data_IF_150243782961
#
_entry.id   IF_150243782961
#
_cell.length_a   1.000
_cell.length_b   1.000
_cell.length_c   1.000
_cell.angle_alpha   90.00
_cell.angle_beta   90.00
_cell.angle_gamma   90.00
#
_symmetry.space_group_name_H-M   'P 1'
#
loop_
_entity.id
_entity.type
_entity.pdbx_description
1 polymer ?
#
# COMPACT_ATOMS: atom_id res chain seq x y z
N UNK A 1 13.82 -31.32 -56.30
CA UNK A 1 13.24 -30.35 -55.84
C UNK A 1 12.61 -29.84 -54.19
N UNK A 2 13.15 -29.14 -53.79
CA UNK A 2 11.77 -28.77 -52.69
C UNK A 2 10.70 -28.66 -52.37
N UNK A 3 9.82 -29.11 -51.71
CA UNK A 3 8.67 -29.20 -51.81
C UNK A 3 8.07 -27.68 -51.07
N UNK A 4 7.43 -26.78 -51.55
CA UNK A 4 6.84 -25.56 -51.07
C UNK A 4 5.31 -25.58 -50.05
N UNK A 5 5.31 -25.33 -48.85
CA UNK A 5 4.38 -25.34 -47.83
C UNK A 5 3.85 -24.29 -47.85
N UNK A 6 2.19 -23.66 -47.43
CA UNK A 6 2.32 -22.45 -47.00
C UNK A 6 1.57 -22.46 -45.75
N UNK A 7 2.62 -21.90 -44.90
CA UNK A 7 1.60 -21.78 -43.30
C UNK A 7 0.19 -21.60 -43.38
N UNK A 8 -0.39 -21.99 -42.51
CA UNK A 8 -1.88 -21.77 -43.04
C UNK A 8 -1.78 -21.22 -40.97
N UNK A 9 -3.20 -20.53 -41.00
CA UNK A 9 -3.49 -20.20 -39.49
C UNK A 9 -3.30 -20.90 -38.47
N UNK A 10 -2.76 -20.65 -37.35
CA UNK A 10 -2.47 -21.53 -36.07
C UNK A 10 -1.65 -22.83 -36.35
N UNK A 11 -0.66 -22.79 -37.55
CA UNK A 11 0.29 -24.00 -37.82
C UNK A 11 1.96 -23.31 -37.60
N UNK A 12 2.72 -23.93 -36.69
CA UNK A 12 3.85 -23.74 -36.20
C UNK A 12 5.09 -24.66 -37.30
N UNK A 13 6.19 -23.85 -37.38
CA UNK A 13 7.42 -24.76 -37.95
C UNK A 13 7.21 -26.01 -37.27
N UNK A 14 7.10 -26.28 -36.04
CA UNK A 14 7.42 -27.54 -35.60
C UNK A 14 5.78 -28.58 -35.98
N UNK A 15 4.96 -27.93 -36.31
CA UNK A 15 3.78 -28.49 -36.75
C UNK A 15 3.63 -29.07 -38.20
N UNK A 16 4.36 -28.25 -39.22
CA UNK A 16 4.85 -28.86 -40.14
C UNK A 16 6.32 -29.37 -40.83
N UNK A 17 7.06 -29.57 -39.70
CA UNK A 17 8.11 -30.50 -39.72
C UNK A 17 7.62 -31.81 -39.67
N UNK A 18 6.49 -32.11 -38.65
CA UNK A 18 6.04 -33.32 -38.23
C UNK A 18 5.18 -33.81 -38.95
N UNK A 19 4.82 -33.17 -40.17
CA UNK A 19 3.58 -33.29 -40.95
C UNK A 19 4.49 -33.84 -42.26
N UNK A 20 5.80 -33.49 -42.53
CA UNK A 20 6.81 -33.74 -43.78
C UNK A 20 7.79 -34.43 -43.64
N UNK A 21 8.12 -35.14 -42.56
CA UNK A 21 8.94 -36.04 -41.85
C UNK A 21 10.24 -35.52 -42.01
N UNK A 22 10.07 -34.43 -41.39
CA UNK A 22 11.28 -33.17 -41.43
C UNK A 22 11.86 -33.17 -40.06
N UNK A 23 13.23 -32.05 -39.79
CA UNK A 23 12.96 -31.59 -38.34
C UNK A 23 12.71 -29.55 -38.49
N UNK A 24 12.98 -29.10 -37.37
CA UNK A 24 12.63 -27.38 -37.61
C UNK A 24 13.89 -27.03 -37.75
N UNK A 25 15.23 -27.89 -37.49
CA UNK A 25 16.11 -26.90 -37.91
C UNK A 25 16.76 -27.32 -39.06
N UNK A 26 15.81 -28.43 -40.16
CA UNK A 26 16.24 -28.33 -41.65
C UNK A 26 15.63 -27.66 -42.07
N UNK A 27 14.46 -27.36 -41.91
CA UNK A 27 13.34 -26.73 -42.20
C UNK A 27 13.98 -24.86 -42.15
N UNK A 28 14.63 -24.42 -41.13
CA UNK A 28 15.11 -23.40 -41.11
C UNK A 28 16.39 -22.80 -41.82
N UNK A 29 16.98 -23.97 -41.92
CA UNK A 29 18.58 -24.38 -42.92
C UNK A 29 18.03 -24.20 -43.68
N UNK A 30 16.59 -24.58 -44.85
CA UNK A 30 16.36 -24.38 -46.54
C UNK A 30 15.79 -23.24 -46.30
N UNK A 31 15.69 -22.43 -45.69
CA UNK A 31 14.45 -20.98 -45.10
C UNK A 31 15.17 -19.80 -44.53
N UNK A 32 16.61 -19.42 -45.16
CA UNK A 32 17.52 -18.53 -44.94
C UNK A 32 16.68 -17.13 -43.83
N UNK A 33 15.68 -16.80 -44.21
CA UNK A 33 14.45 -15.79 -44.13
C UNK A 33 14.38 -15.96 -42.14
N UNK A 34 14.17 -16.95 -42.00
CA UNK A 34 13.74 -17.28 -40.80
C UNK A 34 14.53 -16.81 -39.53
N UNK A 35 16.26 -16.94 -39.97
CA UNK A 35 17.40 -16.51 -39.44
C UNK A 35 17.74 -14.91 -39.80
N UNK A 36 17.27 -14.57 -40.85
CA UNK A 36 18.10 -13.06 -41.10
C UNK A 36 16.88 -11.74 -41.34
N UNK A 37 15.28 -12.59 -41.02
CA UNK A 37 14.47 -11.19 -40.69
C UNK A 37 14.16 -11.51 -38.96
N UNK A 38 14.43 -10.33 -38.67
CA UNK A 38 13.86 -10.41 -37.26
C UNK A 38 12.49 -10.78 -36.69
N UNK A 39 11.38 -9.93 -38.21
CA UNK A 39 10.29 -10.72 -37.11
C UNK A 39 10.03 -12.03 -37.30
N UNK A 40 10.86 -12.95 -37.59
CA UNK A 40 10.84 -14.28 -37.30
C UNK A 40 11.33 -14.74 -36.30
N UNK A 41 11.76 -14.18 -35.51
CA UNK A 41 12.74 -14.62 -34.57
C UNK A 41 13.50 -16.09 -34.25
N UNK A 42 14.31 -16.16 -35.44
CA UNK A 42 15.11 -17.09 -35.54
C UNK A 42 14.40 -18.55 -36.00
N UNK A 43 13.36 -18.31 -36.20
CA UNK A 43 11.92 -19.12 -36.33
C UNK A 43 10.97 -19.71 -35.44
N UNK A 44 11.67 -18.57 -34.56
CA UNK A 44 10.01 -18.96 -33.06
C UNK A 44 8.81 -18.45 -33.65
N UNK A 45 8.65 -17.51 -34.23
CA UNK A 45 7.47 -17.07 -35.19
C UNK A 45 7.64 -17.24 -37.26
N UNK A 46 5.86 -17.81 -37.02
CA UNK A 46 5.96 -17.89 -38.47
C UNK A 46 4.42 -17.02 -38.60
N UNK A 47 4.31 -16.44 -39.61
CA UNK A 47 2.94 -16.03 -40.28
C UNK A 47 2.10 -17.25 -41.09
N UNK A 48 1.00 -16.84 -40.96
CA UNK A 48 0.46 -17.04 -42.06
C UNK A 48 0.22 -16.76 -43.56
N UNK A 49 0.21 -17.73 -44.54
CA UNK A 49 0.18 -17.07 -45.69
C UNK A 49 1.94 -17.01 -46.16
N UNK A 50 3.12 -17.55 -44.82
CA UNK A 50 4.42 -17.65 -45.28
C UNK A 50 4.73 -18.89 -46.25
N UNK A 51 5.84 -18.77 -47.00
CA UNK A 51 5.80 -19.71 -48.19
C UNK A 51 7.24 -20.65 -47.22
N UNK A 52 7.23 -21.88 -46.95
CA UNK A 52 7.98 -22.61 -46.30
C UNK A 52 8.72 -23.91 -47.41
N UNK A 53 10.06 -23.82 -47.60
CA UNK A 53 10.61 -24.92 -48.58
C UNK A 53 11.10 -25.94 -47.54
N UNK A 54 10.44 -26.58 -47.55
CA UNK A 54 10.56 -28.63 -46.84
C UNK A 54 11.89 -29.24 -47.91
N UNK A 55 12.83 -29.20 -46.74
CA UNK A 55 13.67 -30.05 -47.65
C UNK A 55 13.00 -31.58 -47.84
N UNK A 56 13.25 -32.17 -48.87
CA UNK A 56 12.82 -33.75 -49.43
C UNK A 56 14.37 -34.47 -48.54
N UNK A 57 13.54 -35.43 -47.20
CA UNK A 57 14.54 -36.13 -46.62
C UNK A 57 14.94 -37.28 -48.06
N UNK A 58 16.23 -36.76 -47.90
CA UNK A 58 16.99 -37.94 -48.54
C UNK A 58 17.20 -39.29 -47.23
N UNK A 59 17.05 -40.09 -47.44
CA UNK A 59 17.17 -41.05 -46.40
C UNK A 59 18.76 -41.32 -46.43
N UNK A 60 19.88 -40.27 -45.44
CA UNK A 60 21.00 -40.50 -45.03
C UNK A 60 21.11 -41.94 -44.28
N UNK A 61 20.74 -42.91 -44.65
CA UNK A 61 21.65 -44.35 -44.20
C UNK A 61 22.59 -44.10 -43.46
N UNK A 62 23.17 -44.41 -41.80
CA UNK A 62 24.60 -44.06 -41.85
C UNK A 62 25.78 -44.63 -42.54
N UNK A 63 26.18 -43.44 -43.30
CA UNK A 63 27.38 -43.44 -44.08
C UNK A 63 28.59 -44.38 -43.64
N UNK A 64 28.81 -45.13 -43.61
CA UNK A 64 29.73 -46.48 -42.90
C UNK A 64 31.46 -45.38 -43.20
N UNK A 65 32.48 -44.99 -42.48
CA UNK A 65 33.02 -44.45 -42.90
C UNK A 65 34.29 -45.32 -43.09
N UNK A 66 34.81 -44.66 -44.25
CA UNK A 66 35.84 -45.12 -44.82
C UNK A 66 36.86 -45.52 -43.74
N UNK A 67 37.15 -46.67 -43.13
CA UNK A 67 38.30 -46.58 -42.22
C UNK A 67 39.50 -46.89 -42.62
N UNK A 68 40.42 -46.18 -42.20
CA UNK A 68 42.14 -46.54 -42.70
C UNK A 68 42.25 -47.98 -42.97
N UNK A 69 43.02 -47.90 -43.97
CA UNK A 69 44.20 -49.35 -44.17
C UNK A 69 43.85 -49.84 -43.65
N UNK A 70 43.91 -51.91 -43.47
CA UNK A 70 44.20 -52.55 -42.16
C UNK A 70 45.87 -52.70 -42.96
N UNK A 71 46.40 -52.67 -41.40
CA UNK A 71 47.95 -53.37 -41.32
C UNK A 71 47.39 -54.65 -41.20
N UNK A 72 48.28 -55.41 -42.05
CA UNK A 72 48.25 -57.05 -42.53
C UNK A 72 48.98 -57.37 -40.28
N UNK A 73 48.01 -58.13 -39.81
CA UNK A 73 48.90 -58.42 -38.88
C UNK A 73 47.77 -58.37 -37.83
N UNK A 74 46.66 -58.16 -37.17
CA UNK A 74 46.06 -58.02 -36.38
C UNK A 74 44.56 -58.94 -36.22
N UNK A 75 44.91 -60.09 -35.34
CA UNK A 75 43.00 -61.53 -35.33
C UNK A 75 42.61 -60.17 -35.21
N UNK A 76 41.34 -61.15 -35.65
CA UNK A 76 40.06 -60.33 -35.73
C UNK A 76 39.79 -60.96 -33.97
N UNK A 77 39.14 -60.04 -33.59
CA UNK A 77 38.03 -60.62 -32.10
C UNK A 77 37.20 -61.41 -32.60
N UNK A 78 36.55 -62.73 -32.44
CA UNK A 78 35.88 -63.70 -32.16
C UNK A 78 34.65 -62.23 -31.84
N UNK A 79 33.28 -62.72 -33.19
CA UNK A 79 32.40 -61.92 -33.24
C UNK A 79 31.64 -62.81 -32.52
N UNK A 80 31.54 -62.21 -31.75
CA UNK A 80 30.51 -63.10 -30.50
C UNK A 80 28.91 -63.05 -31.38
N UNK A 81 28.64 -63.80 -31.82
CA UNK A 81 27.24 -63.85 -32.69
C UNK A 81 26.69 -64.07 -31.53
N UNK A 82 25.33 -62.92 -31.42
CA UNK A 82 24.29 -62.44 -29.88
C UNK A 82 23.21 -63.73 -30.88
N UNK A 83 22.77 -64.70 -29.64
CA UNK A 83 21.35 -65.42 -29.99
C UNK A 83 20.46 -64.54 -30.27
N UNK A 84 19.25 -65.12 -31.08
CA UNK A 84 18.14 -64.77 -30.86
C UNK A 84 17.44 -64.23 -29.52
N UNK A 85 17.54 -64.75 -29.11
CA UNK A 85 17.31 -64.46 -27.16
C UNK A 85 18.14 -63.24 -26.71
N UNK A 86 19.47 -63.20 -26.94
CA UNK A 86 19.56 -62.00 -26.47
C UNK A 86 20.12 -60.72 -27.33
N UNK A 87 19.30 -60.74 -28.86
CA UNK A 87 18.67 -59.71 -29.49
C UNK A 87 17.50 -59.26 -29.28
N UNK A 88 16.74 -60.12 -28.61
CA UNK A 88 14.73 -59.67 -27.94
C UNK A 88 15.34 -58.55 -26.83
N UNK A 89 16.19 -59.26 -26.02
CA UNK A 89 16.53 -59.15 -24.55
C UNK A 89 16.90 -57.53 -24.87
N UNK A 90 17.96 -57.39 -25.67
CA UNK A 90 18.51 -55.98 -25.65
C UNK A 90 17.22 -54.96 -26.86
N UNK A 91 16.54 -55.15 -27.65
CA UNK A 91 15.45 -54.96 -28.17
C UNK A 91 14.71 -54.12 -27.17
N UNK A 92 13.80 -55.51 -26.14
CA UNK A 92 13.16 -54.81 -25.03
C UNK A 92 13.41 -53.78 -23.69
N UNK A 93 15.19 -54.37 -23.96
CA UNK A 93 15.96 -52.83 -22.76
C UNK A 93 16.11 -51.69 -23.30
N UNK A 94 16.02 -51.92 -24.60
CA UNK A 94 16.18 -50.65 -25.42
C UNK A 94 14.49 -49.63 -25.85
N UNK A 95 13.70 -50.09 -25.86
CA UNK A 95 12.62 -50.05 -25.96
C UNK A 95 11.98 -49.07 -24.68
N UNK A 96 12.18 -50.05 -23.54
CA UNK A 96 11.92 -50.17 -21.72
C UNK A 96 12.57 -48.61 -21.46
N UNK A 97 13.97 -48.54 -22.30
CA UNK A 97 14.90 -47.30 -21.75
C UNK A 97 14.16 -46.30 -22.44
N UNK A 98 13.54 -46.17 -24.12
CA UNK A 98 13.25 -45.40 -25.09
C UNK A 98 11.83 -44.75 -23.96
N UNK A 99 10.88 -45.37 -23.48
CA UNK A 99 9.71 -45.45 -22.80
C UNK A 99 10.05 -44.66 -21.74
N UNK A 100 11.14 -45.10 -20.53
CA UNK A 100 11.35 -44.43 -19.53
C UNK A 100 11.77 -43.04 -19.98
N UNK A 101 12.57 -42.44 -20.64
CA UNK A 101 13.28 -41.42 -21.14
C UNK A 101 12.11 -40.68 -21.47
N UNK A 102 11.00 -41.21 -22.31
CA UNK A 102 9.74 -40.27 -23.09
C UNK A 102 8.75 -39.93 -21.62
N UNK A 103 8.43 -40.85 -20.91
CA UNK A 103 7.99 -40.54 -19.27
C UNK A 103 8.63 -39.60 -18.77
N UNK A 104 9.88 -39.38 -18.35
CA UNK A 104 10.65 -38.53 -17.88
C UNK A 104 10.95 -37.31 -18.44
N UNK A 105 10.73 -36.86 -19.56
CA UNK A 105 10.35 -36.01 -20.60
C UNK A 105 8.99 -35.09 -20.48
N UNK A 106 7.84 -36.29 -20.46
CA UNK A 106 6.59 -35.68 -20.53
C UNK A 106 6.17 -34.97 -18.40
N UNK A 107 7.36 -35.54 -17.96
CA UNK A 107 7.15 -35.51 -16.34
C UNK A 107 8.15 -34.16 -16.07
N UNK A 108 9.14 -33.87 -16.91
CA UNK A 108 9.42 -32.36 -16.72
C UNK A 108 8.82 -31.56 -17.19
N UNK A 109 8.14 -31.40 -18.65
CA UNK A 109 7.65 -30.80 -19.10
C UNK A 109 6.22 -30.43 -18.23
N UNK A 110 5.59 -31.51 -17.97
CA UNK A 110 4.27 -31.02 -16.86
C UNK A 110 4.36 -30.22 -15.78
N UNK A 111 5.88 -30.40 -15.12
CA UNK A 111 6.22 -29.83 -13.81
C UNK A 111 6.92 -28.18 -14.36
N UNK A 112 7.18 -27.99 -15.87
CA UNK A 112 7.29 -26.74 -15.97
C UNK A 112 6.27 -25.96 -16.22
N UNK A 113 5.15 -26.76 -16.94
CA UNK A 113 4.22 -26.39 -17.39
C UNK A 113 3.54 -25.62 -15.63
N UNK A 114 3.10 -26.45 -15.11
CA UNK A 114 2.96 -26.04 -13.67
C UNK A 114 3.63 -25.34 -12.95
N UNK A 115 5.04 -24.78 -13.01
CA UNK A 115 5.47 -24.15 -12.52
C UNK A 115 5.50 -23.05 -12.78
N UNK A 116 4.92 -22.80 -14.39
CA UNK A 116 4.88 -21.33 -14.99
C UNK A 116 3.35 -20.78 -14.62
N UNK A 117 2.41 -21.96 -14.93
CA UNK A 117 0.87 -21.71 -14.22
C UNK A 117 1.11 -20.69 -12.79
N UNK A 118 1.57 -21.15 -12.10
CA UNK A 118 1.86 -20.72 -10.92
C UNK A 118 2.55 -19.25 -10.86
N UNK A 119 3.75 -19.02 -11.18
CA UNK A 119 3.95 -17.78 -11.53
C UNK A 119 3.44 -17.19 -11.91
N UNK A 120 2.25 -17.17 -13.32
CA UNK A 120 1.26 -16.34 -13.57
C UNK A 120 -0.07 -15.95 -12.57
N UNK A 121 -0.06 -17.30 -12.12
CA UNK A 121 -1.26 -16.57 -11.19
C UNK A 121 -0.78 -15.83 -9.99
N UNK A 122 0.52 -15.97 -9.47
CA UNK A 122 1.37 -14.99 -8.64
C UNK A 122 1.44 -13.56 -9.04
N UNK A 123 1.93 -13.44 -10.19
CA UNK A 123 1.96 -12.44 -10.56
C UNK A 123 0.69 -11.46 -10.90
N UNK A 124 -0.78 -12.32 -11.45
CA UNK A 124 -1.85 -11.54 -11.51
C UNK A 124 -2.24 -10.93 -9.85
N UNK A 125 -1.88 -11.82 -8.66
CA UNK A 125 -2.36 -11.66 -7.16
C UNK A 125 -1.48 -10.57 -7.00
N UNK A 126 -0.24 -10.53 -7.21
CA UNK A 126 0.21 -9.37 -7.18
C UNK A 126 0.31 -8.19 -7.42
N UNK A 127 -0.06 -7.74 -8.87
CA UNK A 127 -1.04 -7.00 -9.85
C UNK A 127 -2.36 -6.36 -9.19
N UNK A 128 -3.01 -7.14 -8.43
CA UNK A 128 -3.95 -7.30 -7.95
C UNK A 128 -3.96 -6.05 -6.88
N UNK A 129 -3.41 -6.94 -6.06
CA UNK A 129 -3.29 -6.27 -4.56
C UNK A 129 -2.34 -4.87 -4.81
N UNK A 130 -1.31 -4.58 -5.70
CA UNK A 130 -0.44 -3.77 -5.78
C UNK A 130 -1.34 -2.62 -6.09
N UNK A 131 -2.54 -2.70 -6.94
CA UNK A 131 -3.60 -2.07 -7.60
C UNK A 131 -4.02 -1.34 -6.45
N UNK A 132 -4.54 -2.23 -5.65
CA UNK A 132 -6.02 -2.22 -4.49
C UNK A 132 -5.25 -1.42 -3.32
N UNK A 133 -3.88 -1.46 -2.97
CA UNK A 133 -3.09 -1.11 -2.33
C UNK A 133 -2.63 0.57 -2.76
N UNK A 134 -2.74 0.37 -3.96
CA UNK A 134 -1.87 1.84 -4.19
C UNK A 134 -2.85 3.02 -4.69
N UNK A 135 -3.93 2.42 -4.54
CA UNK A 135 -5.50 3.34 -5.28
C UNK A 135 -5.72 3.93 -3.46
N UNK A 136 -4.58 3.68 -2.27
CA UNK A 136 -4.99 4.15 -0.47
C UNK A 136 -3.24 4.68 -0.46
N UNK A 137 -2.84 5.07 -1.60
CA UNK A 137 -1.26 5.35 -1.25
C UNK A 137 -0.06 4.60 -0.61
N UNK A 138 -0.69 2.66 -0.63
CA UNK A 138 0.25 2.38 -0.04
C UNK A 138 1.00 1.33 -0.65
N UNK A 139 0.88 1.29 -1.86
CA UNK A 139 1.63 0.44 -3.23
C UNK A 139 2.85 -0.31 -2.48
N UNK A 140 3.66 0.85 -2.12
CA UNK A 140 5.01 0.13 -1.57
C UNK A 140 4.88 -0.85 -0.91
N UNK A 141 3.58 -0.78 0.39
CA UNK A 141 4.14 -2.00 1.25
C UNK A 141 3.56 -3.71 0.73
N UNK A 142 3.19 -3.47 -0.88
CA UNK A 142 3.21 -4.56 -1.28
C UNK A 142 4.35 -5.10 -1.92
N UNK A 143 5.39 -3.92 -2.23
CA UNK A 143 6.40 -4.33 -2.98
C UNK A 143 7.17 -5.35 -2.38
N UNK A 144 7.65 -5.09 -1.18
CA UNK A 144 8.98 -6.42 -0.51
C UNK A 144 8.08 -7.65 -0.78
N UNK A 145 6.59 -8.16 -0.75
CA UNK A 145 6.13 -8.88 -0.48
C UNK A 145 5.89 -9.72 -1.89
N UNK A 146 6.70 -9.33 -2.87
CA UNK A 146 6.21 -10.17 -4.62
C UNK A 146 6.87 -11.58 -4.29
N UNK A 147 7.92 -11.41 -3.72
CA UNK A 147 8.88 -12.97 -3.75
C UNK A 147 7.57 -13.93 -3.25
N UNK A 148 7.78 -13.87 -1.95
CA UNK A 148 6.55 -14.62 -1.03
C UNK A 148 4.84 -14.58 -2.03
N UNK A 149 4.31 -13.89 -2.51
CA UNK A 149 3.34 -13.30 -3.62
C UNK A 149 3.39 -14.98 -5.07
N UNK A 150 4.87 -14.91 -5.45
CA UNK A 150 4.92 -15.42 -6.98
C UNK A 150 5.08 -17.37 -5.73
N UNK A 151 5.25 -17.60 -4.98
CA UNK A 151 4.66 -18.81 -4.12
C UNK A 151 3.59 -19.30 -3.80
N UNK A 152 2.83 -18.51 -4.26
CA UNK A 152 1.68 -18.67 -4.04
C UNK A 152 0.91 -19.00 -2.64
N UNK A 153 1.32 -18.52 -1.51
CA UNK A 153 0.40 -18.27 -0.57
C UNK A 153 -0.93 -18.22 -0.47
N UNK A 154 -1.41 -18.67 0.77
CA UNK A 154 -2.70 -18.27 0.98
C UNK A 154 -3.22 -16.82 1.01
N UNK A 155 -4.52 -16.26 0.60
CA UNK A 155 -4.53 -14.70 1.07
C UNK A 155 -4.65 -14.38 3.23
N UNK A 156 -4.56 -15.83 3.45
CA UNK A 156 -4.44 -15.53 5.05
C UNK A 156 -2.52 -15.37 5.43
N UNK A 157 -1.87 -16.21 4.53
CA UNK A 157 -0.65 -16.24 4.63
C UNK A 157 0.16 -14.73 4.58
N UNK A 158 -0.48 -14.30 2.95
CA UNK A 158 -0.15 -12.81 2.76
C UNK A 158 -0.53 -11.67 3.46
N UNK A 159 -1.25 -12.11 3.64
CA UNK A 159 -2.31 -10.44 5.31
C UNK A 159 -1.51 -10.93 5.94
N UNK A 160 -0.99 -11.53 6.73
CA UNK A 160 0.27 -11.90 7.90
C UNK A 160 1.58 -11.43 7.75
N UNK A 161 2.10 -12.19 6.98
CA UNK A 161 3.57 -11.64 6.29
C UNK A 161 3.17 -10.24 5.92
N UNK A 162 2.47 -9.52 5.30
CA UNK A 162 2.23 -7.90 5.28
C UNK A 162 2.02 -7.13 6.64
N UNK A 163 1.75 -7.59 7.20
CA UNK A 163 1.88 -7.24 8.08
C UNK A 163 2.63 -7.17 9.46
N UNK A 164 3.85 -8.52 9.11
CA UNK A 164 5.04 -8.30 9.69
C UNK A 164 5.78 -7.68 8.95
N UNK A 165 5.90 -6.81 7.96
CA UNK A 165 6.34 -6.22 7.59
C UNK A 165 7.12 -4.69 8.43
N UNK A 166 7.84 -4.56 8.54
CA UNK A 166 8.92 -3.17 9.39
C UNK A 166 7.71 -1.91 8.55
N UNK A 167 7.52 -1.53 7.20
CA UNK A 167 6.60 -0.61 6.43
C UNK A 167 5.32 -0.61 6.96
N UNK A 168 4.73 -1.57 6.72
CA UNK A 168 3.60 -2.09 7.56
C UNK A 168 3.07 -1.37 8.93
N UNK A 169 3.93 -1.61 9.78
CA UNK A 169 4.35 -1.33 10.92
C UNK A 169 4.15 0.17 11.40
N UNK A 170 5.30 0.55 10.46
CA UNK A 170 5.91 1.95 10.34
C UNK A 170 4.53 2.57 10.00
N UNK A 171 3.46 2.08 9.04
CA UNK A 171 2.61 2.78 8.40
C UNK A 171 1.48 2.97 9.37
N UNK A 172 1.17 1.90 10.01
CA UNK A 172 -0.16 1.57 10.83
C UNK A 172 0.45 1.75 12.47
N UNK A 173 1.57 2.31 12.37
CA UNK A 173 1.87 2.41 14.01
C UNK A 173 0.72 2.97 15.54
N UNK A 174 -0.08 3.40 15.01
CA UNK A 174 -0.94 3.80 16.20
C UNK A 174 -1.79 2.64 16.35
N UNK A 175 -1.73 1.54 15.45
CA UNK A 175 -2.45 0.42 15.87
C UNK A 175 -1.95 -0.39 16.99
N UNK A 176 -0.80 -0.56 16.99
CA UNK A 176 0.29 -1.32 18.13
C UNK A 176 0.20 -0.67 19.75
N UNK A 177 0.10 1.04 19.35
CA UNK A 177 -0.59 1.73 20.31
C UNK A 177 -2.20 1.14 21.07
N UNK A 178 -2.64 1.66 20.38
CA UNK A 178 -4.08 0.67 20.66
C UNK A 178 -4.28 -0.17 20.67
N UNK A 179 -3.95 -1.06 20.26
CA UNK A 179 -3.60 -2.96 21.21
C UNK A 179 -2.73 -2.57 22.72
N UNK A 180 -2.08 -2.18 22.78
CA UNK A 180 -1.65 -1.58 24.10
C UNK A 180 -2.30 -0.92 25.37
N UNK A 181 -3.08 0.04 25.06
CA UNK A 181 -3.96 0.75 25.78
C UNK A 181 -5.30 -0.64 25.91
N UNK A 182 -5.14 -1.80 25.36
CA UNK A 182 -7.09 -2.23 25.47
C UNK A 182 -7.77 -2.32 24.34
N UNK A 183 -6.93 -1.40 23.47
CA UNK A 183 -8.51 -1.16 22.03
C UNK A 183 -7.99 -2.10 21.17
N UNK A 184 -8.87 -2.20 20.12
CA UNK A 184 -8.76 -2.84 18.73
C UNK A 184 -8.03 -2.09 17.88
N UNK A 185 -7.66 -2.89 16.90
CA UNK A 185 -6.62 -2.60 16.02
C UNK A 185 -7.72 -2.43 14.64
N UNK A 186 -7.66 -1.09 14.34
CA UNK A 186 -8.37 -0.10 13.01
C UNK A 186 -8.11 -1.03 12.14
N UNK A 187 -9.09 -1.68 10.95
CA UNK A 187 -8.63 -1.76 9.66
C UNK A 187 -8.49 -1.39 8.96
N UNK A 188 -7.34 -1.52 7.88
CA UNK A 188 -6.93 -0.64 6.71
C UNK A 188 -7.50 1.16 6.55
N UNK A 189 -8.82 0.17 5.83
CA UNK A 189 -9.52 1.08 5.13
C UNK A 189 -10.42 2.08 6.31
N UNK A 190 -10.55 1.80 7.85
CA UNK A 190 -10.80 2.67 8.31
C UNK A 190 -9.99 3.45 8.91
N UNK A 191 -8.90 2.91 9.02
CA UNK A 191 -7.41 3.75 9.13
C UNK A 191 -7.02 5.16 8.37
N UNK A 192 -7.32 4.57 7.26
CA UNK A 192 -7.01 5.46 5.88
C UNK A 192 -7.96 6.43 5.93
N UNK A 193 -8.97 6.26 5.82
CA UNK A 193 -10.29 6.87 5.94
C UNK A 193 -10.42 7.69 7.24
N UNK A 194 -10.51 7.72 8.74
CA UNK A 194 -9.99 8.39 9.66
C UNK A 194 -8.86 9.37 9.16
N UNK A 195 -7.76 9.26 8.77
CA UNK A 195 -6.66 10.07 8.42
C UNK A 195 -7.26 11.27 7.77
N UNK A 196 -8.02 10.78 6.31
CA UNK A 196 -8.33 11.82 5.74
C UNK A 196 -9.15 12.13 5.91
N UNK A 197 -10.35 11.74 6.79
CA UNK A 197 -11.30 13.25 7.93
C UNK A 197 -10.52 13.90 8.76
N UNK A 198 -9.51 13.89 9.46
CA UNK A 198 -8.88 14.66 10.38
C UNK A 198 -8.10 15.73 9.31
N UNK A 199 -7.41 15.21 7.58
CA UNK A 199 -6.62 16.22 7.05
C UNK A 199 -7.88 17.07 6.73
N UNK A 200 -9.31 16.36 6.33
CA UNK A 200 -10.32 17.45 5.68
C UNK A 200 -10.86 18.35 6.71
N UNK A 201 -11.03 17.68 8.40
CA UNK A 201 -11.00 19.28 9.14
C UNK A 201 -10.32 20.07 9.67
N UNK A 202 -8.97 19.63 9.36
CA UNK A 202 -7.92 20.51 9.89
C UNK A 202 -7.89 21.77 8.96
N UNK A 203 -7.62 21.23 7.45
CA UNK A 203 -8.02 21.77 6.40
C UNK A 203 -9.27 22.62 6.12
N UNK A 204 -10.34 22.52 6.32
CA UNK A 204 -11.43 22.91 6.42
C UNK A 204 -11.59 24.49 7.56
N UNK A 205 -10.90 24.30 8.65
CA UNK A 205 -10.54 25.26 9.32
C UNK A 205 -9.47 25.79 9.31
N UNK A 206 -8.52 25.79 8.69
CA UNK A 206 -7.53 26.47 7.72
C UNK A 206 -6.56 26.39 9.15
N UNK A 207 -6.42 25.24 9.20
CA UNK A 207 -4.97 24.71 10.48
C UNK A 207 -3.58 25.30 9.60
N UNK A 208 -2.17 25.39 10.03
CA UNK A 208 -1.17 25.33 9.14
C UNK A 208 -1.05 23.85 8.51
N UNK A 209 -0.06 24.06 7.16
CA UNK A 209 -0.32 22.46 6.62
C UNK A 209 0.58 21.86 8.06
N UNK A 210 1.36 21.73 8.65
CA UNK A 210 2.80 21.06 9.33
C UNK A 210 1.77 20.73 10.39
N UNK A 211 -0.15 20.39 10.39
CA UNK A 211 -0.71 19.73 11.31
C UNK A 211 -1.24 18.53 10.29
N UNK A 212 -1.21 19.23 9.37
CA UNK A 212 -2.33 17.85 8.26
C UNK A 212 -1.55 17.13 7.20
N UNK A 213 -0.73 17.58 7.10
CA UNK A 213 0.64 17.36 5.73
C UNK A 213 1.07 15.87 5.82
N UNK A 214 0.78 14.75 5.05
CA UNK A 214 1.26 13.54 5.20
C UNK A 214 2.40 13.76 4.90
N UNK A 215 4.00 12.70 5.37
CA UNK A 215 4.78 12.22 4.10
C UNK A 215 4.79 11.08 3.03
N UNK A 216 5.86 11.32 2.41
CA UNK A 216 5.50 10.39 1.47
C UNK A 216 5.31 8.77 1.47
N UNK A 217 5.29 8.51 2.87
CA UNK A 217 5.07 7.46 2.94
C UNK A 217 3.19 7.49 3.08
N UNK A 218 2.71 8.50 3.47
CA UNK A 218 1.13 8.32 3.52
C UNK A 218 0.97 8.55 5.06
N UNK A 219 2.12 9.11 6.06
CA UNK A 219 1.88 9.41 7.60
C UNK A 219 2.20 10.58 8.01
N UNK A 220 0.92 10.76 9.13
CA UNK A 220 0.95 12.26 9.77
C UNK A 220 1.18 11.74 11.14
N UNK A 221 2.04 12.18 11.83
CA UNK A 221 2.81 11.73 13.64
C UNK A 221 1.44 12.14 14.30
N UNK A 222 0.91 13.76 14.17
CA UNK A 222 -0.16 13.71 14.81
C UNK A 222 -1.06 12.91 14.83
N UNK A 223 -1.97 12.31 13.63
CA UNK A 223 -2.89 11.57 13.18
C UNK A 223 -2.84 10.28 14.36
N UNK A 224 -1.56 9.74 14.00
CA UNK A 224 -1.00 8.13 14.62
C UNK A 224 -0.95 9.07 15.93
N UNK A 225 -0.94 9.97 16.46
CA UNK A 225 -1.37 9.97 18.43
C UNK A 225 -2.89 9.99 18.33
N UNK A 226 -3.74 11.07 17.76
CA UNK A 226 -4.94 10.78 17.71
C UNK A 226 -5.86 9.24 17.69
N UNK A 227 -5.39 8.65 16.42
CA UNK A 227 -5.60 7.41 16.57
C UNK A 227 -5.75 6.07 17.53
N UNK A 228 -4.37 6.53 17.91
CA UNK A 228 -4.06 5.61 19.27
C UNK A 228 -4.59 6.01 20.34
N UNK A 229 -5.12 7.18 20.47
CA UNK A 229 -6.31 7.30 21.70
C UNK A 229 -7.32 7.74 21.75
N UNK A 230 -8.14 6.59 20.41
CA UNK A 230 -9.37 6.86 19.47
C UNK A 230 -10.27 8.14 19.81
N UNK A 231 -9.47 9.35 19.15
CA UNK A 231 -10.05 10.27 18.97
C UNK A 231 -10.91 10.05 18.13
N UNK A 232 -12.02 10.41 17.70
CA UNK A 232 -13.08 10.46 16.13
C UNK A 232 -12.87 11.40 15.69
N UNK A 233 -13.46 12.19 14.25
CA UNK A 233 -13.17 12.89 13.52
C UNK A 233 -14.36 14.06 13.69
N UNK A 234 -15.19 13.31 14.59
CA UNK A 234 -16.22 14.64 15.34
C UNK A 234 -15.36 15.26 16.47
N UNK A 235 -14.84 14.14 17.38
CA UNK A 235 -14.35 15.34 18.64
C UNK A 235 -13.20 15.66 18.10
N UNK A 236 -12.57 15.68 17.28
CA UNK A 236 -10.98 16.50 17.13
C UNK A 236 -12.02 17.57 16.00
N UNK A 237 -12.98 17.69 14.92
CA UNK A 237 -13.52 18.84 15.02
C UNK A 237 -13.58 19.87 15.89
N UNK A 238 -14.68 19.09 17.17
CA UNK A 238 -14.70 19.79 18.66
C UNK A 238 -13.43 20.69 19.07
N UNK A 239 -12.60 19.83 19.20
CA UNK A 239 -11.80 20.31 19.94
C UNK A 239 -10.53 21.56 18.76
N UNK A 240 -10.86 21.31 17.18
CA UNK A 240 -10.36 22.67 16.74
C UNK A 240 -11.15 23.86 16.80
N UNK A 241 -12.83 23.69 16.47
CA UNK A 241 -13.23 24.36 16.62
C UNK A 241 -13.39 25.57 18.29
N UNK A 242 -12.87 24.88 19.17
CA UNK A 242 -12.63 25.06 20.46
C UNK A 242 -11.25 26.09 20.50
N UNK A 243 -10.26 25.53 19.76
CA UNK A 243 -8.92 26.56 19.86
C UNK A 243 -9.16 27.50 19.08
N UNK A 244 -9.01 27.03 17.46
CA UNK A 244 -9.05 28.00 16.53
C UNK A 244 -10.35 28.87 16.68
N UNK A 245 -11.58 28.48 16.66
CA UNK A 245 -13.11 29.65 16.66
C UNK A 245 -13.36 30.34 17.64
N UNK A 246 -13.44 29.53 18.82
CA UNK A 246 -13.95 30.05 20.18
C UNK A 246 -12.47 31.14 20.87
N UNK A 247 -11.31 30.71 20.63
CA UNK A 247 -9.89 31.38 21.66
C UNK A 247 -9.07 31.95 20.42
N UNK A 248 -8.79 31.67 18.97
CA UNK A 248 -7.85 32.02 18.51
C UNK A 248 -9.06 33.14 17.47
N UNK A 249 -10.00 32.98 16.55
CA UNK A 249 -11.06 34.05 15.92
C UNK A 249 -12.02 34.80 16.86
N UNK A 250 -11.63 34.54 18.13
CA UNK A 250 -12.85 35.01 19.54
C UNK A 250 -13.10 36.22 19.29
N UNK A 251 -13.90 36.66 20.75
CA UNK A 251 -13.38 37.73 20.88
C UNK A 251 -12.34 38.65 21.23
N UNK A 252 -11.54 40.17 20.84
CA UNK A 252 -10.51 40.10 21.74
C UNK A 252 -10.46 39.94 22.77
N UNK A 253 -11.64 40.60 23.93
CA UNK A 253 -11.60 39.96 25.35
C UNK A 253 -11.05 38.46 25.49
N UNK A 254 -11.97 37.99 24.58
CA UNK A 254 -11.61 36.06 24.81
C UNK A 254 -9.99 35.73 24.91
N UNK A 255 -9.01 36.78 23.44
CA UNK A 255 -7.83 36.81 23.72
C UNK A 255 -7.03 37.40 24.29
N UNK A 256 -7.49 38.54 24.91
CA UNK A 256 -6.76 39.12 26.21
C UNK A 256 -7.03 38.15 27.36
N UNK A 257 -7.84 37.50 27.93
CA UNK A 257 -8.06 36.64 29.14
C UNK A 257 -7.07 35.42 28.78
N UNK A 258 -6.86 34.87 27.45
CA UNK A 258 -6.46 33.71 27.30
C UNK A 258 -4.87 34.14 27.44
N UNK A 259 -4.50 35.23 27.57
CA UNK A 259 -3.02 35.79 27.63
C UNK A 259 -2.91 36.36 29.04
N UNK A 260 -3.74 36.62 29.69
CA UNK A 260 -3.84 36.84 31.68
C UNK A 260 -3.79 35.58 31.77
N UNK A 261 -4.14 34.50 31.72
CA UNK A 261 -4.65 33.48 32.09
C UNK A 261 -3.13 32.90 31.95
N UNK A 262 -2.70 33.09 30.53
CA UNK A 262 -1.50 31.92 30.12
C UNK A 262 -0.38 32.78 29.59
N UNK A 263 0.28 33.74 29.98
CA UNK A 263 0.97 34.65 29.51
C UNK A 263 2.49 34.16 29.04
N UNK A 264 2.81 32.79 28.96
CA UNK A 264 3.71 32.07 28.61
C UNK A 264 3.05 31.56 27.01
N UNK A 265 2.43 31.13 26.77
CA UNK A 265 1.40 30.43 25.75
C UNK A 265 1.44 31.16 24.18
N UNK A 266 1.54 30.75 23.16
CA UNK A 266 1.38 31.38 22.35
C UNK A 266 -0.07 30.40 21.13
N UNK A 267 -0.26 31.23 20.29
CA UNK A 267 -1.49 30.84 19.49
C UNK A 267 -1.41 29.00 18.89
N UNK A 268 0.10 28.73 18.69
CA UNK A 268 0.34 27.71 18.03
C UNK A 268 0.57 26.61 19.27
N UNK A 269 0.72 26.86 20.66
CA UNK A 269 0.25 26.55 21.84
C UNK A 269 -0.79 26.09 22.29
N UNK A 270 -1.96 27.20 21.92
CA UNK A 270 -3.44 26.83 22.25
C UNK A 270 -3.47 25.41 21.12
N UNK A 271 -3.49 25.43 19.96
CA UNK A 271 -3.55 24.06 18.95
C UNK A 271 -3.35 23.26 19.69
N UNK A 272 -1.56 23.15 20.02
CA UNK A 272 -1.21 21.99 20.17
C UNK A 272 -2.01 21.60 21.62
N UNK A 273 -2.30 22.58 22.58
CA UNK A 273 -3.19 22.04 23.84
C UNK A 273 -4.33 21.41 23.63
N UNK A 274 -5.43 22.10 22.22
CA UNK A 274 -6.41 21.52 22.11
C UNK A 274 -6.51 20.13 21.37
N UNK A 275 -5.67 19.57 20.48
CA UNK A 275 -5.07 19.04 19.45
C UNK A 275 -4.42 17.50 20.50
N UNK A 276 -4.21 17.90 21.56
CA UNK A 276 -3.17 17.06 22.58
C UNK A 276 -4.88 16.18 22.73
N UNK A 277 -4.26 14.59 22.45
CA UNK A 277 -5.36 13.61 22.52
C UNK A 277 -5.20 12.64 23.80
N UNK A 278 -4.57 12.83 24.40
CA UNK A 278 -4.26 12.63 25.93
C UNK A 278 -5.05 13.40 26.96
N UNK A 279 -5.35 14.80 26.55
CA UNK A 279 -6.55 15.75 27.00
C UNK A 279 -7.94 15.47 27.09
N UNK A 280 -8.04 15.22 27.93
CA UNK A 280 -10.28 15.09 27.80
C UNK A 280 -10.78 16.56 27.26
N UNK A 281 -11.50 15.64 26.41
CA UNK A 281 -11.93 16.46 25.14
C UNK A 281 -13.03 17.72 26.82
N UNK A 282 -13.34 17.30 28.20
CA UNK A 282 -14.77 17.95 29.04
C UNK A 282 -13.42 18.39 29.69
N UNK A 283 -12.12 18.31 29.78
CA UNK A 283 -11.12 19.25 30.56
C UNK A 283 -10.84 20.80 29.63
N UNK A 284 -10.69 20.49 28.01
CA UNK A 284 -10.21 21.58 27.15
C UNK A 284 -11.83 22.33 27.19
N UNK A 285 -12.98 21.88 27.26
CA UNK A 285 -14.40 22.86 27.15
C UNK A 285 -14.37 23.33 28.09
N UNK A 286 -14.19 22.75 29.61
CA UNK A 286 -13.98 23.58 30.54
C UNK A 286 -12.85 24.96 30.73
N UNK A 287 -11.85 24.47 30.25
CA UNK A 287 -10.75 25.73 30.21
C UNK A 287 -10.92 26.90 28.97
N UNK A 288 -11.02 26.51 27.93
CA UNK A 288 -12.01 27.55 26.98
C UNK A 288 -13.15 27.91 27.73
N UNK A 289 -13.98 27.44 27.83
CA UNK A 289 -15.15 28.32 28.63
C UNK A 289 -14.60 28.80 30.04
N UNK A 290 -13.81 29.01 30.60
CA UNK A 290 -12.99 29.41 31.49
C UNK A 290 -12.24 31.27 30.88
N UNK A 291 -11.76 30.65 29.94
CA UNK A 291 -11.03 32.18 29.50
C UNK A 291 -12.32 32.78 28.70
N UNK A 292 -13.90 32.17 28.00
CA UNK A 292 -14.67 33.05 27.81
C UNK A 292 -15.61 33.82 28.76
N UNK A 293 -15.14 33.21 30.02
CA UNK A 293 -15.70 33.91 31.33
C UNK A 293 -14.49 34.93 31.83
N UNK A 294 -13.44 34.94 31.58
CA UNK A 294 -12.77 36.11 31.66
C UNK A 294 -12.65 36.84 30.27
N UNK A 295 -13.10 37.01 29.30
CA UNK A 295 -13.23 37.81 28.38
C UNK A 295 -14.62 39.12 28.57
N UNK A 296 -15.44 38.02 29.54
CA UNK A 296 -17.16 38.73 29.83
C UNK A 296 -16.37 39.69 30.59
N UNK A 297 -15.74 39.11 31.70
CA UNK A 297 -15.46 40.33 32.97
C UNK A 297 -14.25 41.31 32.43
N UNK A 298 -13.42 41.11 31.59
CA UNK A 298 -12.70 42.04 31.00
C UNK A 298 -13.46 43.17 30.06
N UNK A 299 -14.65 42.54 28.99
CA UNK A 299 -15.59 43.26 28.25
C UNK A 299 -16.44 44.33 28.88
N UNK A 300 -16.58 43.90 30.83
CA UNK A 300 -17.16 44.52 31.49
C UNK A 300 -16.79 45.43 32.53
N UNK A 301 -15.09 45.91 31.93
CA UNK A 301 -14.44 46.34 32.82
C UNK A 301 -14.08 45.72 34.34
N UNK A 302 -14.33 44.45 34.26
CA UNK A 302 -14.48 44.14 35.48
C UNK A 302 -12.68 43.03 35.73
N UNK A 303 -12.60 42.60 37.10
CA UNK A 303 -11.26 41.57 36.56
C UNK A 303 -12.16 40.29 37.40
N UNK A 304 -11.61 39.06 36.94
CA UNK A 304 -11.76 37.70 37.00
C UNK A 304 -10.12 36.66 37.34
N UNK A 305 -9.87 35.89 37.94
CA UNK A 305 -8.86 35.22 38.08
C UNK A 305 -9.26 33.73 37.10
N UNK A 306 -8.02 33.02 36.60
CA UNK A 306 -8.17 31.69 36.52
C UNK A 306 -9.40 30.66 37.13
N UNK A 307 -8.76 30.38 38.50
CA UNK A 307 -9.59 29.87 39.45
C UNK A 307 -10.74 30.18 39.37
N UNK A 308 -11.47 31.59 39.71
CA UNK A 308 -12.76 31.35 39.36
C UNK A 308 -13.47 31.52 38.44
N UNK A 309 -12.79 31.52 37.25
CA UNK A 309 -13.56 31.39 35.84
C UNK A 309 -13.24 29.58 35.50
N UNK A 310 -12.87 29.32 36.51
CA UNK A 310 -12.93 27.41 36.14
C UNK A 310 -13.88 27.11 37.30
N UNK A 311 -14.24 27.47 38.12
CA UNK A 311 -15.22 27.21 38.91
C UNK A 311 -16.83 27.58 38.80
N UNK A 312 -16.97 28.69 38.39
CA UNK A 312 -17.72 29.43 37.13
C UNK A 312 -18.03 28.18 36.19
N UNK A 313 -17.22 27.80 35.17
CA UNK A 313 -17.14 27.41 34.01
C UNK A 313 -17.64 25.53 34.28
N UNK A 314 -17.02 25.09 36.05
CA UNK A 314 -17.45 24.23 36.43
C UNK A 314 -19.08 24.03 37.40
N UNK A 315 -19.64 24.88 37.17
CA UNK A 315 -20.75 25.32 37.48
C UNK A 315 -21.72 25.25 36.32
N UNK A 316 -21.19 25.00 35.26
CA UNK A 316 -22.10 25.13 34.11
C UNK A 316 -22.71 26.79 33.60
N UNK A 317 -21.92 27.93 33.89
CA UNK A 317 -21.87 29.26 33.30
C UNK A 317 -21.06 28.66 32.02
N UNK A 318 -22.00 29.33 31.14
CA UNK A 318 -21.53 29.93 29.70
C UNK A 318 -20.83 31.22 29.74
N UNK A 319 -19.86 31.44 28.43
CA UNK A 319 -19.32 32.64 28.23
C UNK A 319 -20.23 33.39 28.04
N UNK A 320 -21.56 33.18 27.22
CA UNK A 320 -22.57 33.83 26.97
C UNK A 320 -23.38 34.74 28.46
N UNK A 321 -23.91 33.62 29.15
CA UNK A 321 -24.04 34.38 30.86
C UNK A 321 -23.33 34.90 31.83
N UNK A 322 -21.85 34.43 31.45
CA UNK A 322 -20.75 35.61 32.58
C UNK A 322 -21.13 37.06 31.68
N UNK A 323 -20.92 36.83 30.31
CA UNK A 323 -21.62 38.39 29.50
C UNK A 323 -22.44 39.14 30.04
N UNK A 324 -23.41 38.34 30.06
CA UNK A 324 -24.74 39.07 30.74
C UNK A 324 -24.83 39.45 32.46
N UNK A 325 -24.01 38.74 33.19
CA UNK A 325 -23.79 38.64 34.31
C UNK A 325 -22.96 40.05 34.96
N UNK A 326 -22.18 40.11 34.11
CA UNK A 326 -20.68 40.79 34.60
C UNK A 326 -21.22 42.32 33.59
N UNK A 327 -21.82 42.35 32.80
CA UNK A 327 -22.65 43.83 32.34
C UNK A 327 -23.27 43.81 33.33
N UNK A 328 -24.41 43.45 33.85
CA UNK A 328 -25.28 43.66 34.73
C UNK A 328 -24.82 44.49 35.99
N UNK A 329 -23.39 43.37 36.73
CA UNK A 329 -22.64 44.44 37.75
C UNK A 329 -21.95 45.20 37.51
N UNK A 330 -21.70 45.64 35.85
CA UNK A 330 -21.17 47.15 35.73
C UNK A 330 -21.91 47.97 35.64
N UNK A 331 -23.26 48.08 35.37
CA UNK A 331 -24.03 48.93 35.25
C UNK A 331 -24.59 49.25 36.39
N UNK A 332 -24.47 47.87 37.54
CA UNK A 332 -24.84 48.39 38.93
C UNK A 332 -23.61 49.53 39.93
N UNK A 333 -22.58 48.92 39.44
CA UNK A 333 -21.52 49.97 39.82
C UNK A 333 -21.25 51.16 39.36
N UNK A 334 -21.70 51.33 38.08
CA UNK A 334 -22.20 52.14 37.32
C UNK A 334 -22.84 53.79 38.75
N UNK A 335 -24.32 52.60 38.44
CA UNK A 335 -25.31 53.58 39.10
C UNK A 335 -24.87 53.74 40.67
N UNK A 336 -24.32 52.93 41.22
CA UNK A 336 -24.03 53.53 42.33
C UNK A 336 -22.48 54.47 42.64
N UNK A 337 -21.80 54.22 41.79
CA UNK A 337 -20.73 55.69 41.49
C UNK A 337 -21.64 57.17 40.96
N UNK A 338 -22.68 57.11 40.57
CA UNK A 338 -23.45 58.16 40.47
C UNK A 338 -24.57 58.73 41.41
N UNK A 339 -24.83 57.86 42.19
CA UNK A 339 -25.32 57.81 43.06
C UNK A 339 -24.59 58.84 44.29
N UNK A 340 -23.55 58.37 44.36
CA UNK A 340 -22.28 58.72 45.30
C UNK A 340 -21.77 59.76 44.83
N UNK A 341 -22.02 59.94 43.76
CA UNK A 341 -21.59 61.77 43.45
C UNK A 341 -22.57 62.71 43.56
N UNK A 342 -23.80 62.29 43.29
CA UNK A 342 -24.67 63.45 43.48
C UNK A 342 -24.66 63.30 45.37
N UNK A 343 -24.55 62.28 46.30
CA UNK A 343 -24.77 63.03 47.91
C UNK A 343 -23.40 63.43 47.82
N UNK A 344 -22.45 63.25 47.18
CA UNK A 344 -20.94 64.30 47.61
C UNK A 344 -20.93 65.60 46.91
N UNK A 345 -22.07 66.30 46.11
CA UNK A 345 -21.54 67.14 45.94
C UNK A 345 -23.43 68.23 46.92
N UNK A 346 -24.11 67.45 47.61
CA UNK A 346 -24.95 68.05 48.02
C UNK A 346 -24.38 69.17 48.92
N UNK A 347 -24.50 70.56 48.92
CA UNK A 347 -24.14 71.11 50.30
C UNK A 347 -25.12 70.95 51.13
N UNK A 348 -25.08 70.77 52.43
CA UNK A 348 -25.59 71.18 53.65
C UNK A 348 -26.09 72.34 53.56
#
# INVERSE_FOLDING_TARGET
MAEKVTVKSGQTLSSIARANNTTVSEIIAANPKFTTDPKYKGGSVVFSGTTVNIPTATPTGPTLATGPTLATGATLPTVTTLTPEQIAAQIAAAQAASAAANAAEIARQQQAAEAERLRRAGQSAYDILFTEFNQYGLGSLVEPLKGLIMSGPSSAELTLALRATDAYQKRFAANAERIKKGLAALPEAVYVGLEDKYQGVMRNYGLPATYYSKDTTGRQVGFEKLIANDVSATELEERVILGKERVLNGPPETRQAFRQFFPSITDGDILGYVLDPERGLQDIKRKVTAVEIGGAAIGSGLATNLTRAEQLAGYGITGEAARQGYRNIAGGLERGRQLSGIYQQSPY
#
